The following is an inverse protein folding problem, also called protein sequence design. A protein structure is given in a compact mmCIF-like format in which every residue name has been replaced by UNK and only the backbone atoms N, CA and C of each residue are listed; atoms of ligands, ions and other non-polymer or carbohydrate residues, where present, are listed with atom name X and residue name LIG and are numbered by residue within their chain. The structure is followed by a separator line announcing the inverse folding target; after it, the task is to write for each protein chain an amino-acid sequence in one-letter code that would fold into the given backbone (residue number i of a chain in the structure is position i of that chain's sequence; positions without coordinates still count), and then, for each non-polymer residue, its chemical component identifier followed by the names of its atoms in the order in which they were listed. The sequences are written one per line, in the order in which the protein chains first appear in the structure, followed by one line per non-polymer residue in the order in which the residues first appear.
data_IF_354883519254
#
_entry.id   IF_354883519254
#
_cell.length_a   1.000
_cell.length_b   1.000
_cell.length_c   1.000
_cell.angle_alpha   90.00
_cell.angle_beta   90.00
_cell.angle_gamma   90.00
#
_symmetry.space_group_name_H-M   'P 1'
#
loop_
_entity.id
_entity.type
_entity.pdbx_description
1 polymer ?
#
# COMPACT_ATOMS: atom_id res chain seq x y z
N UNK A 1 22.96 0.21 3.14
CA UNK A 1 22.01 -0.84 3.54
C UNK A 1 22.70 -2.26 3.76
N UNK A 2 22.23 -2.82 5.10
CA UNK A 2 22.96 -4.11 5.33
C UNK A 2 22.05 -5.44 4.51
N UNK A 3 22.61 -6.28 4.35
CA UNK A 3 21.88 -7.72 3.65
C UNK A 3 20.90 -7.93 3.53
N UNK A 4 20.08 -7.93 5.25
CA UNK A 4 18.88 -8.24 5.71
C UNK A 4 17.91 -6.73 5.59
N UNK A 5 18.16 -5.58 5.53
CA UNK A 5 17.75 -4.40 4.94
C UNK A 5 17.44 -4.14 3.58
N UNK A 6 18.40 -4.36 2.71
CA UNK A 6 18.27 -4.70 1.23
C UNK A 6 17.27 -6.07 0.87
N UNK A 7 17.06 -7.19 1.23
CA UNK A 7 16.29 -8.29 1.09
C UNK A 7 14.79 -6.90 1.07
N UNK A 8 14.54 -6.63 2.54
CA UNK A 8 13.55 -6.47 2.52
C UNK A 8 12.62 -5.32 2.33
N UNK A 9 13.97 -3.97 1.84
CA UNK A 9 13.84 -3.21 0.65
C UNK A 9 13.29 -3.73 -0.57
N UNK A 10 13.87 -4.97 -1.56
CA UNK A 10 13.64 -5.74 -2.36
C UNK A 10 12.34 -5.93 -2.53
N UNK A 11 12.03 -6.83 -1.42
CA UNK A 11 10.81 -7.56 -0.92
C UNK A 11 9.35 -6.67 -1.23
N UNK A 12 9.93 -5.84 -0.53
CA UNK A 12 8.56 -4.52 -0.27
C UNK A 12 8.48 -4.05 -1.58
N UNK A 13 9.44 -3.80 -2.49
CA UNK A 13 9.66 -3.26 -3.80
C UNK A 13 8.61 -3.87 -4.92
N UNK A 14 9.37 -5.10 -4.67
CA UNK A 14 8.88 -6.38 -5.69
C UNK A 14 6.84 -6.37 -5.17
N UNK A 15 6.99 -6.47 -4.25
CA UNK A 15 5.01 -6.29 -3.57
C UNK A 15 4.55 -5.25 -4.07
N UNK A 16 5.14 -3.98 -4.04
CA UNK A 16 4.17 -2.40 -4.26
C UNK A 16 4.21 -2.89 -5.89
N UNK A 17 5.20 -3.05 -6.83
CA UNK A 17 5.30 -3.16 -8.25
C UNK A 17 4.23 -4.04 -8.68
N UNK A 18 4.30 -5.11 -8.62
CA UNK A 18 3.31 -6.43 -8.31
C UNK A 18 1.36 -6.03 -7.97
N UNK A 19 1.22 -5.14 -6.92
CA UNK A 19 -0.09 -4.37 -6.17
C UNK A 19 -0.30 -3.69 -7.57
N UNK A 20 0.45 -2.22 -8.02
CA UNK A 20 0.27 -1.36 -8.37
C UNK A 20 -0.38 -2.35 -10.48
N UNK A 21 0.49 -3.46 -10.58
CA UNK A 21 -0.01 -4.02 -12.37
C UNK A 21 -1.46 -4.46 -11.99
N UNK A 22 -1.38 -5.39 -10.72
CA UNK A 22 -3.00 -6.13 -10.27
C UNK A 22 -3.83 -4.89 -10.69
N UNK A 23 -3.40 -3.90 -9.55
CA UNK A 23 -4.59 -3.11 -9.29
C UNK A 23 -5.20 -2.15 -10.27
N UNK A 24 -4.10 -1.72 -11.39
CA UNK A 24 -4.10 -1.18 -12.77
C UNK A 24 -5.06 -1.99 -13.97
N UNK A 25 -4.07 -2.89 -13.62
CA UNK A 25 -4.72 -4.08 -15.08
C UNK A 25 -6.03 -4.58 -14.85
N UNK A 26 -6.19 -5.05 -13.51
CA UNK A 26 -7.67 -5.79 -13.32
C UNK A 26 -8.70 -4.28 -12.94
N UNK A 27 -8.89 -3.02 -12.30
CA UNK A 27 -9.48 -2.18 -12.61
C UNK A 27 -9.26 -1.44 -13.85
N UNK A 28 -8.86 -1.56 -14.45
CA UNK A 28 -8.76 -1.23 -15.74
C UNK A 28 -10.16 -1.95 -16.96
N UNK A 29 -9.55 -3.17 -16.47
CA UNK A 29 -10.58 -4.34 -17.28
C UNK A 29 -11.73 -4.32 -16.81
N UNK A 30 -12.11 -4.38 -15.26
CA UNK A 30 -13.52 -3.85 -14.65
C UNK A 30 -14.19 -2.62 -15.09
N UNK A 31 -13.92 -1.70 -15.13
CA UNK A 31 -14.23 -0.03 -15.64
C UNK A 31 -14.60 -0.39 -17.07
N UNK A 32 -13.83 -0.78 -17.53
CA UNK A 32 -13.98 -1.08 -19.30
C UNK A 32 -15.02 -2.21 -19.60
N UNK A 33 -15.45 -3.08 -19.29
CA UNK A 33 -16.52 -3.85 -18.90
C UNK A 33 -17.92 -3.49 -18.53
N UNK A 34 -17.96 -2.34 -17.74
CA UNK A 34 -19.27 -1.43 -17.02
C UNK A 34 -19.63 -2.44 -15.51
N UNK A 35 -18.26 -2.86 -14.68
CA UNK A 35 -18.73 -3.60 -13.54
C UNK A 35 -19.47 -2.58 -12.45
N UNK A 36 -20.33 -3.39 -11.70
CA UNK A 36 -20.79 -2.79 -10.89
C UNK A 36 -20.20 -3.42 -8.89
N UNK A 37 -19.38 -1.80 -9.00
CA UNK A 37 -17.99 -2.07 -8.42
C UNK A 37 -19.29 -2.27 -6.71
N UNK A 38 -20.50 -1.69 -6.42
CA UNK A 38 -21.10 -1.66 -5.11
C UNK A 38 -22.00 -3.21 -4.95
N UNK A 39 -22.13 -3.80 -6.06
CA UNK A 39 -22.50 -5.33 -6.15
C UNK A 39 -21.21 -6.30 -5.91
N UNK A 40 -20.38 -5.72 -6.48
CA UNK A 40 -18.81 -6.63 -6.21
C UNK A 40 -18.04 -6.88 -5.01
N UNK A 41 -18.09 -5.56 -4.46
CA UNK A 41 -17.89 -5.11 -2.89
C UNK A 41 -19.01 -5.46 -1.40
N UNK A 42 -20.47 -4.99 -1.85
CA UNK A 42 -21.28 -5.26 -1.02
C UNK A 42 -22.42 -5.61 -1.21
N UNK A 43 -22.57 -6.65 -2.29
CA UNK A 43 -23.44 -7.31 -2.54
C UNK A 43 -23.84 -8.78 -1.79
N UNK A 44 -23.15 -9.26 -1.00
CA UNK A 44 -23.58 -10.36 -0.18
C UNK A 44 -22.60 -10.24 1.50
N UNK A 45 -22.69 -10.93 2.19
CA UNK A 45 -22.40 -10.94 3.79
C UNK A 45 -20.60 -11.28 3.74
N UNK A 46 -20.57 -12.05 1.98
CA UNK A 46 -18.87 -12.43 2.06
C UNK A 46 -18.28 -11.32 1.81
N UNK A 47 -18.87 -11.07 0.81
CA UNK A 47 -17.97 -9.03 -0.03
C UNK A 47 -17.73 -8.43 1.29
N UNK A 48 -18.86 -8.61 2.00
CA UNK A 48 -18.95 -7.72 3.54
C UNK A 48 -17.36 -7.53 4.11
N UNK A 49 -17.41 -9.42 4.19
CA UNK A 49 -16.10 -9.82 4.89
C UNK A 49 -14.61 -9.28 4.62
N UNK A 50 -14.66 -9.47 3.16
CA UNK A 50 -13.39 -8.84 2.47
C UNK A 50 -13.42 -7.19 2.50
N UNK A 51 -14.52 -6.77 1.99
CA UNK A 51 -14.72 -5.19 2.15
C UNK A 51 -14.04 -4.20 3.82
N UNK A 52 -14.72 -4.89 4.68
CA UNK A 52 -14.56 -4.44 5.84
C UNK A 52 -13.01 -4.87 6.60
N UNK A 53 -12.24 -5.97 6.05
CA UNK A 53 -11.09 -6.77 6.36
C UNK A 53 -10.54 -5.81 5.76
N UNK A 54 -10.62 -5.59 4.51
CA UNK A 54 -9.46 -4.48 3.81
C UNK A 54 -9.53 -3.10 4.30
N UNK A 55 -10.59 -2.54 4.78
CA UNK A 55 -10.92 -1.31 5.11
C UNK A 55 -10.34 -1.37 6.94
N UNK A 56 -10.28 -2.20 7.52
CA UNK A 56 -9.58 -1.94 8.83
C UNK A 56 -8.24 -2.07 8.90
N UNK A 57 -7.39 -3.12 7.65
CA UNK A 57 -6.30 -2.96 7.66
C UNK A 57 -5.28 -1.92 6.62
N UNK A 58 -6.38 -1.56 5.75
CA UNK A 58 -6.08 0.08 4.99
C UNK A 58 -5.95 0.92 6.19
N UNK A 59 -6.79 1.38 7.18
CA UNK A 59 -7.12 2.31 7.99
C UNK A 59 -5.70 1.65 9.50
N UNK A 60 -5.29 0.55 9.61
CA UNK A 60 -3.99 0.75 10.65
C UNK A 60 -2.83 0.69 10.00
N UNK A 61 -2.76 0.49 8.19
CA UNK A 61 -1.69 0.84 7.62
C UNK A 61 -1.52 2.64 7.36
N UNK A 62 -2.54 2.52 7.56
CA UNK A 62 -2.30 4.62 7.40
C UNK A 62 -2.05 5.00 8.89
N UNK A 63 -2.72 4.63 10.12
CA UNK A 63 -2.06 5.44 11.45
C UNK A 63 -0.96 4.99 11.59
N UNK A 64 0.19 3.42 11.18
CA UNK A 64 1.24 3.16 11.13
C UNK A 64 2.26 3.75 10.09
N UNK A 65 1.89 4.23 8.93
CA UNK A 65 2.46 4.84 8.01
C UNK A 65 3.11 6.61 8.60
N UNK A 66 1.65 6.85 9.54
CA UNK A 66 2.07 8.29 9.81
C UNK A 66 2.36 7.99 10.99
N UNK A 67 2.56 7.39 11.89
CA UNK A 67 3.37 7.44 13.26
C UNK A 67 4.67 7.04 12.81
N UNK A 68 4.85 6.49 12.22
CA UNK A 68 6.47 5.57 11.60
C UNK A 68 6.84 6.75 10.58
N UNK A 69 6.59 7.55 9.97
CA UNK A 69 6.96 8.30 9.44
C UNK A 69 7.02 9.52 10.33
N UNK A 70 6.62 9.93 11.57
CA UNK A 70 6.79 10.66 12.05
C UNK A 70 7.90 10.52 13.13
N UNK A 71 7.87 9.22 13.58
CA UNK A 71 9.27 9.04 14.17
C UNK A 71 10.83 9.00 13.95
N UNK A 72 10.57 8.62 12.20
CA UNK A 72 11.62 8.61 11.28
C UNK A 72 11.87 9.93 10.48
N UNK A 73 10.78 11.21 11.39
CA UNK A 73 11.31 12.49 10.42
C UNK A 73 11.04 12.61 9.28
N UNK A 74 10.07 11.50 8.70
CA UNK A 74 9.84 11.18 6.56
C UNK A 74 8.75 12.56 6.77
N UNK A 75 8.50 13.54 5.67
CA UNK A 75 8.10 14.52 5.82
C UNK A 75 6.86 14.22 4.70
N UNK A 76 7.07 13.53 3.71
CA UNK A 76 6.08 13.13 2.26
C UNK A 76 5.11 11.53 2.71
N UNK A 77 4.90 11.85 3.90
CA UNK A 77 3.82 10.04 3.82
C UNK A 77 2.77 10.32 3.47
N UNK A 78 1.89 11.64 3.50
CA UNK A 78 1.02 11.89 2.95
C UNK A 78 0.38 11.83 0.89
N UNK A 79 1.66 11.45 0.67
CA UNK A 79 1.96 11.20 -0.60
C UNK A 79 1.35 10.22 -0.89
N UNK A 80 2.18 8.95 -0.05
CA UNK A 80 1.60 7.80 -0.38
C UNK A 80 -0.30 7.59 0.22
N UNK A 81 -0.83 8.07 0.87
CA UNK A 81 -2.46 8.07 1.83
C UNK A 81 -3.20 8.22 0.10
N UNK A 82 -2.63 9.83 -0.32
CA UNK A 82 -3.12 10.29 -1.41
C UNK A 82 -3.09 9.24 -3.03
N UNK A 83 -1.97 9.10 -2.66
CA UNK A 83 -1.78 7.40 -3.63
C UNK A 83 -2.82 6.53 -3.80
N UNK A 84 -2.79 6.11 -2.54
CA UNK A 84 -3.75 4.74 -2.18
C UNK A 84 -4.82 5.34 -2.72
N UNK A 85 -5.81 6.17 -3.01
CA UNK A 85 -6.78 6.69 -3.66
C UNK A 85 -7.17 6.18 -4.77
N UNK A 86 -6.13 6.68 -5.84
CA UNK A 86 -6.00 6.48 -7.01
C UNK A 86 -5.68 5.43 -7.47
N UNK A 87 -4.81 4.84 -7.10
CA UNK A 87 -4.03 3.62 -7.24
C UNK A 87 -4.41 2.48 -6.60
N UNK A 88 -4.19 1.26 -5.49
CA UNK A 88 -4.72 0.61 -4.27
C UNK A 88 -3.52 0.79 -3.06
N UNK A 89 -3.90 0.61 -2.36
CA UNK A 89 -3.60 0.30 -0.72
C UNK A 89 -2.29 -0.82 -0.97
N UNK A 90 -2.60 -1.95 -1.84
CA UNK A 90 -1.78 -2.83 -2.57
C UNK A 90 -0.39 -2.35 -3.26
N UNK A 91 -0.30 -1.23 -3.46
CA UNK A 91 0.87 -0.68 -4.10
C UNK A 91 1.23 0.24 -3.19
N UNK A 92 0.65 1.13 -2.18
CA UNK A 92 1.09 2.33 -1.92
C UNK A 92 1.76 1.81 -0.55
N UNK A 93 1.34 0.59 0.11
CA UNK A 93 1.63 0.53 1.70
C UNK A 93 3.09 0.03 1.12
N UNK A 94 2.98 -1.34 0.71
CA UNK A 94 4.31 -1.54 0.69
C UNK A 94 5.60 -0.67 -0.02
N UNK A 95 5.13 0.02 -0.84
CA UNK A 95 6.36 1.39 -1.30
C UNK A 95 6.61 1.97 -0.50
N UNK A 96 5.64 2.44 0.39
CA UNK A 96 5.99 3.50 2.09
C UNK A 96 7.13 2.59 2.96
N UNK A 97 6.83 0.94 3.07
CA UNK A 97 7.80 -0.18 3.49
C UNK A 97 9.05 -0.23 2.62
N UNK A 98 9.13 -0.33 1.34
CA UNK A 98 10.25 0.55 1.19
C UNK A 98 11.09 1.10 1.04
N UNK A 99 10.63 2.89 0.95
CA UNK A 99 11.02 3.86 1.34
C UNK A 99 11.27 3.77 2.59
N UNK A 100 10.63 3.55 3.31
CA UNK A 100 11.17 3.28 5.02
C UNK A 100 12.54 2.49 5.19
N UNK A 101 12.84 1.19 4.98
CA UNK A 101 13.62 1.35 4.51
C UNK A 101 15.13 1.49 4.11
N UNK A 102 14.53 1.99 3.24
CA UNK A 102 15.82 3.22 2.66
C UNK A 102 15.96 4.16 3.85
N UNK A 103 15.49 5.25 3.96
CA UNK A 103 15.83 5.86 5.39
C UNK A 103 16.07 5.78 6.19
N UNK A 104 15.65 4.39 6.88
CA UNK A 104 16.63 3.65 8.20
C UNK A 104 17.96 3.56 7.57
N UNK A 105 17.86 3.02 6.38
CA UNK A 105 19.29 2.90 5.95
C UNK A 105 20.42 3.93 5.94
N UNK A 106 19.83 5.28 5.72
CA UNK A 106 20.55 6.45 5.78
C UNK A 106 20.89 7.35 6.52
N UNK A 107 19.50 6.82 7.87
CA UNK A 107 19.92 7.57 9.31
C UNK A 107 20.94 6.81 10.21
N UNK A 108 21.13 5.71 9.83
CA UNK A 108 22.20 4.66 10.97
C UNK A 108 23.39 4.81 10.15
N UNK A 109 23.72 5.01 8.68
CA UNK A 109 25.23 5.23 8.32
C UNK A 109 25.73 6.55 8.99
N UNK A 110 25.00 7.48 9.35
CA UNK A 110 25.87 8.45 10.57
C UNK A 110 25.92 8.33 11.93
#
# INVERSE_FOLDING_TARGET
MNKSQNARFITYLVLAITGLVTAMVFNGIAVMTGADYAGAWFGTAVDWVLSADLTVVALASVVFMLSEAKRLGMRRVWVYIALSFVTAMAFTFPLFLAMRERHLALTKSV
#
